data_IF_185066697465
#
_entry.id   IF_185066697465
#
_cell.length_a   1.000
_cell.length_b   1.000
_cell.length_c   1.000
_cell.angle_alpha   90.00
_cell.angle_beta   90.00
_cell.angle_gamma   90.00
#
_symmetry.space_group_name_H-M   'P 1'
#
loop_
_entity.id
_entity.type
_entity.pdbx_description
1 polymer ?
#
# COMPACT_ATOMS: atom_id res chain seq x y z
N UNK A 1 -20.13 -50.41 45.14
CA UNK A 1 -19.28 -49.80 43.65
C UNK A 1 -18.96 -48.86 43.85
N UNK A 2 -17.54 -48.55 44.51
CA UNK A 2 -16.70 -47.47 44.40
C UNK A 2 -16.92 -46.26 43.89
N UNK A 3 -17.03 -45.04 43.68
CA UNK A 3 -16.97 -44.27 42.45
C UNK A 3 -15.35 -44.02 41.62
N UNK A 4 -14.46 -44.49 42.77
CA UNK A 4 -12.97 -44.71 41.88
C UNK A 4 -12.90 -45.40 41.02
N UNK A 5 -13.99 -46.35 40.53
CA UNK A 5 -13.68 -47.77 39.57
C UNK A 5 -14.37 -47.02 38.14
N UNK A 6 -15.19 -46.06 38.60
CA UNK A 6 -15.93 -45.30 37.34
C UNK A 6 -15.41 -44.37 36.54
N UNK A 7 -14.19 -44.17 37.60
CA UNK A 7 -13.30 -42.91 36.45
C UNK A 7 -11.97 -43.10 35.80
N UNK A 8 -11.70 -44.64 35.83
CA UNK A 8 -10.59 -45.02 34.79
C UNK A 8 -9.58 -44.23 35.11
N UNK A 9 -9.20 -43.80 36.52
CA UNK A 9 -7.39 -43.75 37.21
C UNK A 9 -7.54 -41.94 36.74
N UNK A 10 -8.38 -41.39 36.81
CA UNK A 10 -8.44 -39.80 37.20
C UNK A 10 -7.98 -39.45 38.27
N UNK A 11 -6.97 -38.87 38.51
CA UNK A 11 -6.49 -38.41 39.87
C UNK A 11 -8.25 -37.52 40.53
N UNK A 12 -8.69 -38.07 41.78
CA UNK A 12 -9.66 -37.47 42.78
C UNK A 12 -9.78 -36.26 43.00
N UNK A 13 -8.07 -35.59 43.35
CA UNK A 13 -8.08 -34.15 43.78
C UNK A 13 -8.14 -33.71 42.88
N UNK A 14 -7.99 -33.54 41.13
CA UNK A 14 -8.02 -33.23 40.22
C UNK A 14 -9.74 -32.74 40.05
N UNK A 15 -10.43 -33.48 40.23
CA UNK A 15 -11.83 -34.04 40.20
C UNK A 15 -12.61 -32.68 41.25
N UNK A 16 -11.79 -32.99 42.24
CA UNK A 16 -12.38 -32.56 43.46
C UNK A 16 -12.03 -30.81 43.55
N UNK A 17 -10.91 -30.55 42.92
CA UNK A 17 -10.77 -28.98 42.47
C UNK A 17 -11.60 -28.68 41.62
N UNK A 18 -11.86 -28.93 40.75
CA UNK A 18 -13.02 -28.60 39.25
C UNK A 18 -14.18 -28.35 40.04
N UNK A 19 -14.77 -29.55 40.90
CA UNK A 19 -15.77 -29.64 41.63
C UNK A 19 -16.14 -28.11 42.22
N UNK A 20 -15.02 -28.12 43.48
CA UNK A 20 -15.20 -27.17 44.16
C UNK A 20 -14.90 -25.84 43.71
N UNK A 21 -14.40 -25.46 42.68
CA UNK A 21 -14.40 -24.42 41.43
C UNK A 21 -15.76 -23.70 41.10
N UNK A 22 -16.21 -25.01 40.88
CA UNK A 22 -17.99 -25.36 40.22
C UNK A 22 -18.76 -24.67 41.66
N UNK A 23 -18.86 -25.22 42.56
CA UNK A 23 -19.52 -24.97 43.88
C UNK A 23 -19.04 -23.63 44.35
N UNK A 24 -17.73 -23.11 44.57
CA UNK A 24 -17.29 -21.53 44.59
C UNK A 24 -17.99 -20.59 43.94
N UNK A 25 -18.38 -21.05 42.72
CA UNK A 25 -18.70 -20.01 41.41
C UNK A 25 -20.20 -20.38 41.22
N UNK A 26 -20.55 -21.34 41.87
CA UNK A 26 -21.65 -21.72 41.48
C UNK A 26 -22.96 -20.80 41.13
N UNK A 27 -22.74 -19.32 42.23
CA UNK A 27 -24.16 -18.28 41.81
C UNK A 27 -23.94 -17.61 40.37
N UNK A 28 -22.37 -17.42 40.02
CA UNK A 28 -22.37 -16.71 38.76
C UNK A 28 -22.29 -17.89 37.30
N UNK A 29 -21.82 -19.32 37.72
CA UNK A 29 -22.42 -19.97 36.81
C UNK A 29 -23.85 -20.06 36.63
N UNK A 30 -25.22 -20.58 37.74
CA UNK A 30 -26.48 -19.46 37.60
C UNK A 30 -27.00 -18.40 36.66
N UNK A 31 -26.01 -17.32 37.00
CA UNK A 31 -26.60 -16.43 36.57
C UNK A 31 -25.98 -16.42 34.90
N UNK A 32 -25.35 -16.95 34.03
CA UNK A 32 -24.64 -17.47 33.00
C UNK A 32 -25.86 -18.44 32.60
N UNK A 33 -26.45 -19.48 33.17
CA UNK A 33 -27.52 -20.00 32.90
C UNK A 33 -28.71 -19.47 33.04
N UNK A 34 -28.73 -18.39 33.72
CA UNK A 34 -29.99 -18.17 33.57
C UNK A 34 -30.40 -17.00 32.04
N UNK A 35 -29.31 -16.28 31.89
CA UNK A 35 -28.98 -15.63 30.63
C UNK A 35 -28.63 -16.27 29.49
N UNK A 36 -28.30 -17.38 29.74
CA UNK A 36 -28.19 -18.22 27.87
C UNK A 36 -29.76 -18.50 28.13
N UNK A 37 -30.36 -19.61 29.21
CA UNK A 37 -31.48 -19.59 29.21
C UNK A 37 -33.14 -18.50 28.67
N UNK A 38 -32.63 -17.44 29.31
CA UNK A 38 -33.13 -16.09 28.76
C UNK A 38 -33.31 -15.62 27.18
N UNK A 39 -31.98 -16.00 26.66
CA UNK A 39 -32.43 -15.18 25.43
C UNK A 39 -32.84 -16.30 24.28
N UNK A 40 -33.89 -15.45 23.34
CA UNK A 40 -34.46 -16.45 22.41
C UNK A 40 -34.32 -16.96 21.52
N UNK A 41 -34.61 -18.30 21.06
CA UNK A 41 -33.70 -19.58 20.26
C UNK A 41 -32.73 -18.80 19.41
N UNK A 42 -33.44 -17.67 18.55
CA UNK A 42 -32.82 -16.51 17.31
C UNK A 42 -31.32 -16.40 17.46
N UNK A 43 -31.46 -16.28 19.18
CA UNK A 43 -29.87 -15.42 19.70
C UNK A 43 -29.09 -16.62 19.57
N UNK A 44 -29.16 -17.69 20.37
CA UNK A 44 -29.04 -18.98 20.24
C UNK A 44 -28.27 -19.19 19.05
N UNK A 45 -28.35 -19.44 18.11
CA UNK A 45 -28.58 -19.50 17.03
C UNK A 45 -27.41 -18.53 16.54
N UNK A 46 -27.75 -17.44 16.84
CA UNK A 46 -26.82 -16.36 16.28
C UNK A 46 -24.97 -16.52 16.95
N UNK A 47 -24.93 -16.45 18.32
CA UNK A 47 -24.21 -16.92 19.07
C UNK A 47 -23.68 -18.23 18.51
N UNK A 48 -24.04 -18.95 17.87
CA UNK A 48 -23.19 -20.06 17.10
C UNK A 48 -23.07 -19.89 15.90
N UNK A 49 -23.39 -19.40 14.65
CA UNK A 49 -22.93 -18.60 13.68
C UNK A 49 -22.12 -17.61 14.14
N UNK A 50 -21.51 -16.64 14.87
CA UNK A 50 -20.82 -15.94 15.34
C UNK A 50 -19.26 -15.96 15.36
N UNK A 51 -18.82 -17.55 15.71
CA UNK A 51 -17.32 -17.94 15.66
C UNK A 51 -16.89 -18.01 14.31
N UNK A 52 -17.94 -18.25 13.07
CA UNK A 52 -17.43 -18.45 11.54
C UNK A 52 -17.82 -17.31 10.80
N UNK A 53 -18.71 -16.33 11.59
CA UNK A 53 -18.54 -15.18 11.03
C UNK A 53 -17.26 -14.44 11.06
N UNK A 54 -16.57 -14.60 12.81
CA UNK A 54 -15.43 -13.59 12.49
C UNK A 54 -14.68 -14.18 11.85
N UNK A 55 -14.34 -15.80 11.30
CA UNK A 55 -13.74 -16.47 10.96
C UNK A 55 -13.67 -15.54 9.15
N UNK A 56 -14.91 -15.27 8.90
CA UNK A 56 -14.92 -15.10 7.58
C UNK A 56 -14.48 -13.56 7.03
N UNK A 57 -14.72 -12.86 8.39
CA UNK A 57 -14.54 -11.36 8.15
C UNK A 57 -13.15 -11.12 8.28
N UNK A 58 -12.57 -12.08 8.87
CA UNK A 58 -11.28 -12.05 9.83
C UNK A 58 -10.38 -12.47 7.99
N UNK A 59 -10.85 -14.00 7.38
CA UNK A 59 -10.29 -13.87 6.04
C UNK A 59 -10.46 -12.99 5.32
N UNK A 60 -11.52 -12.36 5.13
CA UNK A 60 -11.27 -10.85 4.37
C UNK A 60 -10.65 -9.98 5.00
N UNK A 61 -10.48 -9.21 5.66
CA UNK A 61 -9.43 -8.60 6.11
C UNK A 61 -8.08 -8.53 5.76
N UNK A 62 -7.34 -9.83 6.07
CA UNK A 62 -6.53 -10.24 5.52
C UNK A 62 -5.88 -10.71 4.12
N UNK A 63 -7.13 -11.11 3.17
CA UNK A 63 -7.03 -10.78 2.30
C UNK A 63 -7.41 -9.51 1.56
N UNK A 64 -7.51 -9.12 1.85
CA UNK A 64 -7.49 -7.12 1.64
C UNK A 64 -6.33 -6.71 1.82
N UNK A 65 -5.90 -6.98 3.14
CA UNK A 65 -4.68 -6.62 3.58
C UNK A 65 -3.57 -7.13 2.58
N UNK A 66 -3.42 -8.18 1.97
CA UNK A 66 -2.37 -8.74 0.70
C UNK A 66 -2.51 -8.11 -0.37
N UNK A 67 -3.73 -7.99 -0.80
CA UNK A 67 -4.23 -7.02 -2.15
C UNK A 67 -3.53 -5.33 -2.09
N UNK A 68 -3.94 -4.85 -0.74
CA UNK A 68 -3.02 -3.64 -0.66
C UNK A 68 -1.53 -3.70 -0.52
N UNK A 69 -1.27 -4.66 -0.31
CA UNK A 69 0.54 -4.47 0.00
C UNK A 69 1.08 -4.85 -1.51
N UNK A 70 -0.35 -5.95 -2.55
CA UNK A 70 0.75 -5.94 -3.81
C UNK A 70 0.18 -4.57 -4.54
N UNK A 71 -0.53 -3.86 -3.98
CA UNK A 71 -0.94 -2.64 -5.09
C UNK A 71 0.55 -1.42 -4.53
N UNK A 72 0.62 -1.79 -3.44
CA UNK A 72 1.72 -1.08 -3.06
C UNK A 72 3.35 -1.70 -3.67
N UNK A 73 3.53 -2.75 -3.52
CA UNK A 73 5.01 -3.24 -4.50
C UNK A 73 4.25 -2.45 -5.94
N UNK A 74 3.29 -2.63 -6.19
CA UNK A 74 3.26 -2.42 -7.96
C UNK A 74 3.78 -0.93 -8.32
N UNK A 75 3.38 0.05 -7.49
CA UNK A 75 3.64 0.98 -6.99
C UNK A 75 4.73 1.83 -7.11
N UNK A 76 5.38 1.16 -5.67
CA UNK A 76 6.64 1.57 -5.56
C UNK A 76 8.35 0.15 -5.49
N UNK A 77 7.02 -0.49 -5.54
CA UNK A 77 8.58 -1.81 -5.59
C UNK A 77 8.61 -2.51 -3.67
N UNK A 78 9.38 -3.43 -3.86
CA UNK A 78 9.41 -3.39 -2.35
C UNK A 78 10.86 -3.03 -1.74
N UNK A 79 11.67 -2.46 -2.02
CA UNK A 79 12.40 -1.79 -2.16
C UNK A 79 12.24 0.29 -1.60
N UNK A 80 10.57 -0.06 -1.89
CA UNK A 80 10.24 1.78 -2.24
C UNK A 80 10.87 2.69 -3.56
N UNK A 81 11.98 1.87 -4.27
CA UNK A 81 12.44 2.40 -5.65
C UNK A 81 12.04 1.99 -6.79
N UNK A 82 11.39 0.50 -6.98
CA UNK A 82 10.89 -0.18 -8.19
C UNK A 82 9.46 -0.04 -8.47
N UNK A 83 8.82 -0.41 -9.30
CA UNK A 83 7.02 -0.12 -9.43
C UNK A 83 7.64 0.91 -10.32
N UNK A 84 5.91 0.85 -10.72
CA UNK A 84 5.40 2.63 -11.91
C UNK A 84 6.92 3.92 -11.14
N UNK A 85 6.82 3.96 -10.14
CA UNK A 85 7.36 4.96 -9.54
C UNK A 85 9.14 5.21 -10.24
N UNK A 86 9.64 4.21 -10.26
CA UNK A 86 11.15 3.73 -11.05
C UNK A 86 11.25 4.00 -12.72
N UNK A 87 9.84 3.89 -13.24
CA UNK A 87 9.51 3.97 -14.62
C UNK A 87 9.42 5.75 -14.50
N UNK A 88 8.35 6.48 -13.94
CA UNK A 88 8.72 7.55 -14.07
C UNK A 88 9.76 7.86 -13.87
N UNK A 89 10.53 8.29 -12.50
CA UNK A 89 12.02 8.34 -12.46
C UNK A 89 12.87 8.25 -13.75
N UNK A 90 12.83 7.15 -14.07
CA UNK A 90 13.76 6.70 -15.41
C UNK A 90 13.63 7.80 -16.65
N UNK A 91 12.19 8.21 -17.14
CA UNK A 91 11.62 8.94 -17.95
C UNK A 91 11.80 10.46 -17.80
N UNK A 92 11.86 10.52 -16.57
CA UNK A 92 12.15 11.99 -16.34
C UNK A 92 13.72 12.08 -16.16
N UNK A 93 14.15 11.58 -15.99
CA UNK A 93 16.01 11.40 -16.05
C UNK A 93 16.42 11.20 -17.98
N UNK A 94 15.45 10.54 -18.06
CA UNK A 94 15.29 10.82 -20.19
C UNK A 94 15.00 11.85 -20.53
N UNK A 95 14.23 12.50 -20.13
CA UNK A 95 13.94 14.15 -20.87
C UNK A 95 14.39 14.72 -20.18
N UNK A 96 15.04 14.67 -19.09
CA UNK A 96 16.54 15.79 -18.63
C UNK A 96 17.33 16.03 -19.84
N UNK A 97 17.64 14.33 -20.46
CA UNK A 97 18.78 14.40 -21.00
C UNK A 97 18.52 14.62 -22.77
N UNK A 98 17.47 14.51 -23.03
CA UNK A 98 16.93 15.27 -24.37
C UNK A 98 16.73 16.98 -24.06
N UNK A 99 16.20 17.53 -23.20
CA UNK A 99 16.37 19.01 -23.34
C UNK A 99 18.15 19.39 -22.99
N UNK A 100 18.71 19.10 -22.73
CA UNK A 100 19.92 18.76 -22.49
C UNK A 100 20.47 19.12 -24.21
N UNK A 101 20.28 17.70 -25.13
CA UNK A 101 20.76 17.58 -25.89
C UNK A 101 20.14 19.08 -27.07
N UNK A 102 18.34 19.14 -26.58
CA UNK A 102 18.08 20.54 -27.58
C UNK A 102 18.94 21.62 -27.24
N UNK A 103 19.43 21.84 -25.77
CA UNK A 103 20.23 23.10 -25.57
C UNK A 103 21.41 23.16 -26.06
N UNK A 104 21.96 22.22 -26.40
CA UNK A 104 23.39 21.95 -27.23
C UNK A 104 23.15 22.49 -28.39
N UNK A 105 21.52 22.04 -29.39
CA UNK A 105 21.73 22.15 -30.67
C UNK A 105 20.97 23.79 -31.02
N UNK A 106 20.10 24.13 -29.97
CA UNK A 106 20.06 25.41 -29.91
C UNK A 106 21.51 26.45 -30.25
N UNK A 107 22.06 25.98 -28.81
CA UNK A 107 23.29 26.36 -29.29
C UNK A 107 24.03 26.36 -30.29
N UNK A 108 24.07 25.35 -31.27
CA UNK A 108 25.00 25.14 -32.21
C UNK A 108 24.58 25.95 -33.54
N UNK A 109 23.03 25.78 -33.50
CA UNK A 109 22.28 26.98 -34.29
C UNK A 109 22.60 28.86 -34.31
N UNK A 110 22.64 28.93 -32.95
CA UNK A 110 22.46 30.65 -32.58
C UNK A 110 24.37 30.46 -32.85
N UNK A 111 25.02 29.50 -32.63
CA UNK A 111 26.88 30.05 -33.28
C UNK A 111 26.72 30.13 -34.80
N UNK A 112 26.55 29.08 -36.05
CA UNK A 112 25.84 29.16 -37.01
C UNK A 112 25.59 30.61 -37.46
N UNK A 113 24.33 31.03 -36.73
CA UNK A 113 23.88 32.32 -37.26
C UNK A 113 24.64 33.34 -36.67
N UNK A 114 25.80 33.39 -36.18
CA UNK A 114 26.62 34.37 -35.69
C UNK A 114 27.85 34.50 -36.79
N UNK A 115 28.34 33.11 -37.56
CA UNK A 115 28.97 32.74 -38.05
C UNK A 115 28.46 33.46 -39.43
N UNK A 116 27.17 33.21 -40.30
CA UNK A 116 26.42 33.58 -41.30
C UNK A 116 26.04 35.15 -41.42
N UNK A 117 25.87 35.49 -39.99
CA UNK A 117 25.90 37.58 -40.18
C UNK A 117 27.22 38.07 -40.41
N UNK A 118 28.10 37.37 -40.78
CA UNK A 118 29.70 37.77 -41.25
C UNK A 118 30.02 37.66 -42.56
N UNK A 119 28.92 37.38 -43.05
CA UNK A 119 29.06 36.71 -44.47
C UNK A 119 27.83 38.13 -45.26
N UNK A 120 29.29 38.84 -45.77
CA UNK A 120 27.78 40.00 -46.77
C UNK A 120 27.15 39.82 -47.65
N UNK A 121 25.97 40.16 -47.91
CA UNK A 121 24.78 39.84 -49.34
C UNK A 121 23.92 38.39 -49.17
N UNK A 122 24.45 37.70 -47.74
CA UNK A 122 23.51 36.24 -47.53
C UNK A 122 23.35 36.52 -46.14
N UNK A 123 24.05 36.53 -45.27
CA UNK A 123 23.86 36.42 -44.00
C UNK A 123 22.82 37.10 -43.29
N UNK A 124 22.44 38.20 -43.06
CA UNK A 124 21.12 38.36 -42.24
C UNK A 124 20.03 37.93 -42.33
N UNK A 125 19.51 37.84 -43.38
CA UNK A 125 18.08 36.53 -43.79
C UNK A 125 18.28 35.27 -42.68
N UNK A 126 19.14 34.74 -43.53
CA UNK A 126 19.96 33.19 -42.84
C UNK A 126 20.18 33.38 -41.47
N UNK A 127 20.75 33.90 -41.08
CA UNK A 127 21.30 34.19 -39.58
C UNK A 127 20.08 34.45 -38.79
N UNK A 128 19.14 35.54 -39.01
CA UNK A 128 18.21 35.69 -38.65
C UNK A 128 17.07 34.52 -38.21
N UNK A 129 16.88 33.82 -39.65
CA UNK A 129 16.03 32.27 -39.25
C UNK A 129 16.38 30.94 -38.50
N UNK A 130 17.90 31.17 -38.46
CA UNK A 130 18.70 30.47 -37.60
C UNK A 130 18.86 30.36 -36.13
N UNK A 131 18.53 31.88 -35.92
CA UNK A 131 18.37 32.21 -34.25
C UNK A 131 17.12 32.17 -33.86
N UNK A 132 16.04 32.55 -35.03
CA UNK A 132 14.56 32.26 -34.56
C UNK A 132 14.34 30.42 -34.24
N UNK A 133 15.04 30.02 -35.22
CA UNK A 133 14.64 28.11 -34.75
C UNK A 133 15.55 27.52 -33.58
N UNK A 134 16.45 28.67 -33.10
CA UNK A 134 17.30 28.44 -31.93
C UNK A 134 16.84 28.93 -30.75
N UNK A 135 16.04 29.98 -30.65
CA UNK A 135 15.08 30.12 -30.17
C UNK A 135 14.01 29.36 -29.46
N UNK A 136 13.02 28.60 -30.99
CA UNK A 136 12.24 27.90 -30.40
C UNK A 136 12.56 26.36 -30.24
N UNK A 137 13.41 25.90 -30.26
CA UNK A 137 14.39 24.86 -29.82
C UNK A 137 14.52 24.68 -28.70
N UNK A 138 15.19 26.15 -27.85
CA UNK A 138 15.05 26.80 -26.56
C UNK A 138 14.18 26.50 -25.53
N UNK A 139 12.83 27.22 -26.05
CA UNK A 139 11.65 27.08 -25.55
C UNK A 139 10.70 25.61 -25.44
N UNK A 140 11.10 24.95 -26.66
CA UNK A 140 10.79 23.13 -26.69
C UNK A 140 11.45 22.63 -25.54
N UNK A 141 12.66 22.64 -25.16
CA UNK A 141 14.04 22.38 -24.23
C UNK A 141 13.19 22.66 -22.87
N UNK A 142 12.68 24.02 -22.39
CA UNK A 142 12.35 24.22 -21.54
C UNK A 142 10.83 23.98 -21.36
N UNK A 143 9.94 23.30 -22.09
CA UNK A 143 8.57 22.48 -22.20
C UNK A 143 9.30 21.13 -21.63
N UNK A 144 9.88 20.46 -22.14
CA UNK A 144 10.66 19.17 -21.62
C UNK A 144 10.90 19.02 -20.20
N UNK A 145 11.78 20.50 -19.62
CA UNK A 145 12.49 20.45 -18.39
C UNK A 145 11.27 20.42 -17.39
N UNK A 146 9.77 21.35 -17.83
CA UNK A 146 9.01 21.06 -17.22
C UNK A 146 7.91 19.94 -16.70
N UNK A 147 8.25 19.26 -17.99
CA UNK A 147 7.37 17.99 -17.94
C UNK A 147 8.23 16.93 -16.95
N UNK A 148 9.73 16.72 -17.19
CA UNK A 148 10.71 16.24 -16.48
C UNK A 148 10.35 16.62 -14.40
N UNK A 149 9.83 17.27 -14.91
CA UNK A 149 9.74 17.99 -13.11
C UNK A 149 8.46 17.26 -12.87
N UNK A 150 7.43 17.86 -13.28
CA UNK A 150 6.34 17.00 -13.21
C UNK A 150 5.96 15.10 -13.22
N UNK A 151 6.83 14.74 -13.97
CA UNK A 151 7.12 13.45 -13.72
C UNK A 151 7.78 12.68 -12.39
N UNK A 152 8.47 13.84 -11.99
CA UNK A 152 9.54 13.29 -10.72
C UNK A 152 8.11 13.84 -9.15
N UNK A 153 7.52 14.58 -9.40
CA UNK A 153 6.39 15.19 -8.52
C UNK A 153 5.13 14.45 -8.57
N UNK A 154 5.09 13.63 -9.94
CA UNK A 154 4.02 12.16 -9.82
C UNK A 154 4.77 11.05 -9.28
N UNK A 155 5.82 10.79 -9.34
CA UNK A 155 6.82 9.74 -8.50
C UNK A 155 6.82 9.82 -7.27
N UNK A 156 6.94 11.07 -6.73
CA UNK A 156 7.01 11.43 -5.80
C UNK A 156 5.37 11.03 -4.86
N UNK A 157 4.58 11.54 -5.31
CA UNK A 157 3.19 10.92 -4.86
C UNK A 157 3.27 9.60 -4.95
N UNK A 158 3.27 8.56 -6.42
CA UNK A 158 3.03 7.37 -5.92
C UNK A 158 3.75 6.89 -4.69
N UNK A 159 5.21 7.42 -4.26
CA UNK A 159 6.05 6.71 -3.24
C UNK A 159 5.10 7.00 -2.00
N UNK A 160 4.59 8.26 -1.72
CA UNK A 160 3.41 8.33 -0.66
C UNK A 160 1.96 7.51 -0.56
N UNK A 161 1.47 7.22 -1.43
CA UNK A 161 0.40 6.32 -2.10
C UNK A 161 0.94 4.71 -1.51
N UNK A 162 1.94 4.51 -2.29
CA UNK A 162 2.90 3.09 -2.13
C UNK A 162 2.73 2.55 -0.47
N UNK A 163 3.22 3.76 0.13
CA UNK A 163 3.58 3.67 1.75
C UNK A 163 1.89 3.43 2.42
N UNK A 164 1.18 4.12 1.99
CA UNK A 164 -0.22 4.54 2.58
C UNK A 164 -0.84 3.17 2.21
N UNK A 165 -0.87 2.31 1.31
CA UNK A 165 -1.26 1.11 0.51
C UNK A 165 -0.41 -0.23 1.30
N UNK A 166 0.91 0.19 1.70
CA UNK A 166 1.48 -1.16 2.40
C UNK A 166 1.26 -0.96 4.45
N UNK A 167 1.43 0.32 4.81
CA UNK A 167 0.57 0.87 6.02
C UNK A 167 -0.98 0.08 6.32
N UNK A 168 -1.68 0.17 5.43
CA UNK A 168 -3.09 0.06 5.22
C UNK A 168 -3.05 -1.78 4.74
N UNK A 169 -2.23 -2.28 4.69
CA UNK A 169 -1.86 -3.53 4.23
C UNK A 169 -1.49 -4.40 5.63
N UNK A 170 -0.92 -4.09 6.30
CA UNK A 170 -0.47 -4.27 7.51
C UNK A 170 -1.43 -4.31 8.45
N UNK A 171 -2.28 -3.37 8.42
CA UNK A 171 -3.51 -2.97 9.60
C UNK A 171 -4.63 -3.93 9.50
N UNK A 172 -4.54 -4.30 7.71
CA UNK A 172 -5.74 -5.31 7.76
C UNK A 172 -5.25 -6.43 7.89
N UNK A 173 -4.12 -6.70 7.78
CA UNK A 173 -3.42 -8.13 8.33
C UNK A 173 -4.38 -8.22 9.41
N UNK A 174 -3.15 -7.01 10.30
CA UNK A 174 -3.22 -7.40 11.68
C UNK A 174 -4.96 -7.46 12.30
N UNK A 175 -6.08 -7.03 11.37
CA UNK A 175 -7.33 -6.88 12.42
C UNK A 175 -7.63 -8.28 11.92
N UNK A 176 -7.65 -8.68 10.73
CA UNK A 176 -7.87 -10.06 10.23
C UNK A 176 -7.27 -11.26 11.39
N UNK A 177 -6.38 -11.09 11.64
CA UNK A 177 -5.53 -11.69 12.09
C UNK A 177 -6.42 -11.81 13.90
N UNK A 178 -6.59 -10.65 14.64
CA UNK A 178 -7.13 -10.30 15.89
C UNK A 178 -8.49 -10.42 15.58
N UNK A 179 -9.54 -10.32 15.20
CA UNK A 179 -10.59 -10.83 14.83
C UNK A 179 -10.82 -12.56 14.15
N UNK A 180 -9.58 -13.33 14.26
CA UNK A 180 -9.43 -14.59 13.40
C UNK A 180 -9.47 -15.78 15.00
N UNK A 181 -8.95 -14.74 15.98
CA UNK A 181 -8.75 -15.51 17.47
C UNK A 181 -9.06 -14.30 18.63
N UNK A 182 -10.89 -14.30 18.63
CA UNK A 182 -11.13 -13.84 19.41
C UNK A 182 -10.98 -14.39 21.04
N UNK A 183 -10.54 -15.38 21.02
CA UNK A 183 -10.99 -16.10 22.55
C UNK A 183 -9.55 -16.84 22.60
N UNK A 184 -8.44 -16.67 22.92
CA UNK A 184 -7.26 -16.92 23.33
C UNK A 184 -6.96 -16.03 24.59
#
# INVERSE_FOLDING_TARGET
MDIGDLLGGRDMGDVKKAVGFVVENSDDFEKVLKLVRGLPDDAIEFIGKLPDLLKTIGGGLAEAGEQAAKAATALVGDDGEGGARRALTGSATTMHAAKDKLKDAAGMLSGLAGELDKIPGIGDAAAKRLNDGSGQIGGVATEIESLAGNLQDLSGILSSVGEALSGLGTKLTESGGSVKTPLG
#
